data_IF_251025955488
#
_entry.id   IF_251025955488
#
_cell.length_a   1.000
_cell.length_b   1.000
_cell.length_c   1.000
_cell.angle_alpha   90.00
_cell.angle_beta   90.00
_cell.angle_gamma   90.00
#
_symmetry.space_group_name_H-M   'P 1'
#
loop_
_entity.id
_entity.type
_entity.pdbx_description
1 polymer ?
#
# COMPACT_ATOMS: atom_id res chain seq x y z
N UNK A 1 6.94 -7.97 20.26
CA UNK A 1 5.77 -8.67 19.74
C UNK A 1 4.54 -7.68 19.66
N UNK A 2 3.39 -7.27 19.22
CA UNK A 2 2.34 -6.66 19.01
C UNK A 2 1.67 -7.35 20.21
N UNK A 3 1.09 -6.18 21.32
CA UNK A 3 0.41 -6.97 22.32
C UNK A 3 -1.31 -7.36 21.44
N UNK A 4 -1.36 -6.30 20.69
CA UNK A 4 -2.73 -6.29 20.69
C UNK A 4 -3.41 -6.68 19.09
N UNK A 5 -2.97 -6.51 18.12
CA UNK A 5 -3.32 -7.77 16.86
C UNK A 5 -2.28 -9.06 16.42
N UNK A 6 -2.96 -9.91 16.09
CA UNK A 6 -2.75 -11.41 16.19
C UNK A 6 -1.73 -10.77 14.46
N UNK A 7 -1.84 -10.03 14.03
CA UNK A 7 -1.19 -9.79 12.36
C UNK A 7 -1.25 -8.59 11.97
N UNK A 8 -0.34 -7.93 11.80
CA UNK A 8 -0.52 -6.11 11.19
C UNK A 8 -0.07 -6.81 9.56
N UNK A 9 -1.13 -6.37 8.97
CA UNK A 9 -0.82 -5.99 7.78
C UNK A 9 -0.92 -4.32 6.99
N UNK A 10 0.67 -4.08 6.19
CA UNK A 10 0.47 -2.64 5.97
C UNK A 10 0.86 -3.01 4.70
N UNK A 11 -0.02 -1.76 3.29
CA UNK A 11 -0.12 -1.71 2.55
C UNK A 11 0.13 -0.26 1.92
N UNK A 12 1.22 -0.33 1.32
CA UNK A 12 1.31 1.37 0.65
C UNK A 12 2.62 1.39 -0.54
N UNK A 13 2.34 2.94 -0.90
CA UNK A 13 3.28 2.99 -2.28
C UNK A 13 3.86 4.14 -1.75
N UNK A 14 4.35 5.04 -2.72
CA UNK A 14 5.18 5.96 -3.04
C UNK A 14 4.51 6.94 -4.13
N UNK A 15 4.96 8.35 -4.04
CA UNK A 15 4.70 9.15 -5.34
C UNK A 15 5.89 8.90 -6.11
N UNK A 16 5.59 9.39 -7.40
CA UNK A 16 6.08 9.37 -8.60
C UNK A 16 6.58 10.60 -8.56
N UNK A 17 8.23 11.16 -9.39
CA UNK A 17 7.92 12.88 -9.47
C UNK A 17 8.74 13.43 -8.51
N UNK A 18 8.76 12.70 -7.30
CA UNK A 18 8.86 13.55 -5.90
C UNK A 18 10.44 12.61 -4.78
N UNK A 19 10.31 13.00 -3.72
CA UNK A 19 10.83 12.45 -2.97
C UNK A 19 11.87 11.27 -2.66
N UNK A 20 12.29 10.87 -3.72
CA UNK A 20 12.93 9.16 -4.16
C UNK A 20 13.60 8.95 -2.76
N UNK A 21 14.32 9.95 -2.21
CA UNK A 21 15.14 9.29 -0.80
C UNK A 21 14.52 8.79 0.04
N UNK A 22 13.58 9.00 0.54
CA UNK A 22 12.36 8.62 1.45
C UNK A 22 11.53 7.29 0.99
N UNK A 23 11.81 6.39 -0.03
CA UNK A 23 10.98 5.62 -0.35
C UNK A 23 11.84 4.32 0.03
N UNK A 24 13.28 4.06 0.35
CA UNK A 24 14.02 3.16 1.01
C UNK A 24 13.64 3.18 2.71
N UNK A 25 13.55 4.20 3.37
CA UNK A 25 13.36 4.37 4.47
C UNK A 25 11.59 4.26 4.99
N UNK A 26 10.89 4.26 3.64
CA UNK A 26 9.58 3.61 4.66
C UNK A 26 9.47 2.32 3.73
N UNK A 27 10.31 1.78 3.27
CA UNK A 27 10.73 -0.04 2.93
C UNK A 27 11.03 -0.32 4.12
N UNK A 28 12.29 0.52 5.26
CA UNK A 28 12.70 -0.20 6.31
C UNK A 28 11.59 0.13 7.55
N UNK A 29 10.73 1.24 7.69
CA UNK A 29 9.79 1.44 8.39
C UNK A 29 8.28 0.08 8.41
N UNK A 30 8.25 -0.40 6.63
CA UNK A 30 7.34 -1.23 6.69
C UNK A 30 7.61 -2.59 7.40
N UNK A 31 8.60 -2.32 8.18
CA UNK A 31 9.62 -3.68 8.82
C UNK A 31 8.50 -4.17 9.93
N UNK A 32 7.93 -2.97 10.61
CA UNK A 32 7.96 -3.34 11.55
C UNK A 32 6.12 -4.33 11.76
N UNK A 33 5.62 -4.29 10.59
CA UNK A 33 4.46 -5.23 10.39
C UNK A 33 5.27 -6.68 9.94
N UNK A 34 3.77 -7.45 10.01
CA UNK A 34 4.05 -8.76 10.18
C UNK A 34 4.09 -8.90 8.13
N UNK A 35 3.17 -8.24 7.83
CA UNK A 35 2.95 -8.42 6.07
C UNK A 35 2.91 -7.10 5.48
N UNK A 36 3.74 -7.04 4.12
CA UNK A 36 4.05 -5.55 3.58
C UNK A 36 3.19 -5.93 2.29
N UNK A 37 2.37 -5.13 1.64
CA UNK A 37 2.06 -5.26 0.28
C UNK A 37 2.77 -3.75 -0.19
N UNK A 38 3.43 -3.56 -1.40
CA UNK A 38 3.90 -2.52 -1.80
C UNK A 38 3.17 -2.38 -3.30
N UNK A 39 2.92 -1.52 -3.50
CA UNK A 39 1.38 -0.98 -4.62
C UNK A 39 1.59 0.51 -5.38
N UNK A 40 0.79 0.86 -6.37
CA UNK A 40 0.84 2.30 -6.76
C UNK A 40 0.10 3.26 -5.87
N UNK A 41 0.63 4.30 -5.29
CA UNK A 41 -0.02 5.42 -4.58
C UNK A 41 -0.52 6.42 -6.00
N UNK A 42 0.88 7.30 -6.44
CA UNK A 42 0.60 8.28 -7.42
C UNK A 42 1.91 7.76 -8.40
N UNK A 43 1.88 6.96 -9.57
CA UNK A 43 3.03 7.16 -9.79
C UNK A 43 3.56 8.50 -10.85
N UNK A 44 2.93 9.06 -11.39
CA UNK A 44 2.98 10.19 -12.12
C UNK A 44 3.36 9.99 -13.70
N UNK A 45 4.64 10.42 -14.14
CA UNK A 45 5.37 10.33 -15.39
C UNK A 45 6.04 9.02 -14.82
N UNK A 46 6.53 8.43 -13.37
CA UNK A 46 7.43 7.93 -13.20
C UNK A 46 7.42 6.21 -13.06
N UNK A 47 8.35 5.47 -13.76
CA UNK A 47 7.83 4.06 -14.13
C UNK A 47 7.13 3.28 -12.77
N UNK A 48 6.11 2.62 -12.10
CA UNK A 48 5.55 2.62 -11.29
C UNK A 48 6.76 1.19 -10.67
N UNK A 49 7.56 0.18 -11.65
CA UNK A 49 8.53 -0.71 -11.50
C UNK A 49 9.48 -0.43 -10.76
N UNK A 50 10.08 1.03 -11.25
CA UNK A 50 11.29 1.55 -10.64
C UNK A 50 10.83 2.61 -9.19
N UNK A 51 9.93 3.17 -8.95
CA UNK A 51 9.06 3.09 -7.45
C UNK A 51 9.26 1.95 -7.05
N UNK A 52 8.49 1.00 -7.12
CA UNK A 52 8.59 -0.65 -5.75
C UNK A 52 9.73 -1.02 -6.07
N UNK A 53 10.54 -0.52 -6.93
CA UNK A 53 12.12 -0.98 -6.77
C UNK A 53 12.80 -0.50 -5.70
N UNK A 54 12.31 1.17 -6.04
CA UNK A 54 13.64 1.34 -4.72
C UNK A 54 12.61 1.58 -3.68
N UNK A 55 11.67 1.36 -3.23
CA UNK A 55 10.98 1.08 -1.59
C UNK A 55 11.54 -0.20 -1.58
N UNK A 56 11.46 -1.26 -2.28
CA UNK A 56 12.00 -2.93 -2.02
C UNK A 56 13.31 -2.74 -1.37
N UNK A 57 14.26 -1.81 -1.44
CA UNK A 57 15.67 -1.81 -1.41
C UNK A 57 15.30 -1.61 0.48
N UNK A 58 14.55 -1.39 0.97
CA UNK A 58 14.12 -0.95 2.43
C UNK A 58 13.79 -1.99 2.67
N UNK A 59 13.01 -3.00 2.36
CA UNK A 59 12.21 -4.28 2.89
C UNK A 59 12.86 -5.75 2.92
N UNK A 60 12.24 -6.15 3.92
CA UNK A 60 12.40 -7.93 3.86
C UNK A 60 11.43 -8.43 2.79
N UNK A 61 12.28 -8.85 2.14
CA UNK A 61 11.27 -9.48 0.59
C UNK A 61 10.73 -11.17 0.78
N UNK A 62 11.28 -11.43 2.17
CA UNK A 62 10.47 -12.80 2.61
C UNK A 62 9.04 -12.97 3.33
N UNK A 63 8.54 -11.37 3.98
CA UNK A 63 7.32 -10.76 4.24
C UNK A 63 6.84 -9.35 3.11
N UNK A 64 7.53 -9.42 2.30
CA UNK A 64 7.25 -8.35 0.96
C UNK A 64 6.56 -8.73 0.13
N UNK A 65 5.16 -8.51 -0.57
CA UNK A 65 4.74 -8.38 -2.03
C UNK A 65 4.82 -7.37 -2.51
N UNK A 66 4.53 -7.36 -3.84
CA UNK A 66 4.36 -6.22 -4.71
C UNK A 66 2.79 -6.28 -5.90
N UNK A 67 1.89 -5.61 -5.33
CA UNK A 67 0.95 -5.93 -6.37
C UNK A 67 0.76 -4.27 -6.73
N UNK A 68 0.96 -4.03 -8.17
CA UNK A 68 1.11 -3.11 -9.06
C UNK A 68 -0.48 -2.35 -8.89
N UNK A 69 -1.29 -2.82 -8.98
CA UNK A 69 -3.05 -2.99 -8.94
C UNK A 69 -3.21 -1.99 -7.90
N UNK A 70 -3.80 -1.20 -7.29
CA UNK A 70 -4.28 -0.73 -6.07
C UNK A 70 -5.92 -1.55 -5.40
N UNK A 71 -6.22 -1.20 -6.18
CA UNK A 71 -7.66 -2.37 -6.07
C UNK A 71 -7.13 -3.81 -5.65
N UNK A 72 -6.24 -4.07 -6.30
CA UNK A 72 -5.50 -5.72 -6.24
C UNK A 72 -4.96 -6.23 -4.71
N UNK A 73 -4.25 -5.14 -4.76
CA UNK A 73 -3.64 -4.89 -3.70
C UNK A 73 -4.28 -4.77 -2.18
N UNK A 74 -5.18 -3.89 -2.53
CA UNK A 74 -6.55 -3.74 -1.08
C UNK A 74 -6.76 -5.19 -0.60
N UNK A 75 -7.52 -5.60 -2.09
CA UNK A 75 -8.21 -7.04 -1.97
C UNK A 75 -7.33 -8.27 -1.56
N UNK A 76 -6.47 -8.27 -1.96
CA UNK A 76 -5.18 -9.15 -1.24
C UNK A 76 -4.99 -9.09 -0.30
N UNK A 77 -4.86 -8.03 0.45
CA UNK A 77 -4.74 -7.30 1.86
C UNK A 77 -5.62 -7.69 2.67
N UNK A 78 -7.05 -7.16 2.49
CA UNK A 78 -8.39 -8.08 3.07
C UNK A 78 -7.89 -9.60 2.99
N UNK A 79 -8.39 -9.82 2.24
CA UNK A 79 -7.88 -11.63 2.11
C UNK A 79 -7.33 -12.23 2.83
N UNK A 80 -6.11 -11.40 3.33
CA UNK A 80 -4.64 -12.17 4.07
C UNK A 80 -5.42 -11.76 5.32
N UNK A 81 -6.26 -10.91 5.89
CA UNK A 81 -6.55 -11.16 7.39
C UNK A 81 -6.99 -11.95 7.75
N UNK A 82 -6.97 -12.14 9.08
CA UNK A 82 -8.03 -13.24 10.09
C UNK A 82 -8.59 -12.46 11.50
N UNK A 83 -9.39 -13.02 12.02
CA UNK A 83 -9.57 -12.44 13.40
C UNK A 83 -8.72 -12.00 14.34
N UNK A 84 -9.04 -10.73 14.76
CA UNK A 84 -7.95 -9.93 15.37
C UNK A 84 -6.72 -9.56 14.68
N UNK A 85 -6.76 -9.33 13.35
CA UNK A 85 -5.73 -8.50 12.50
C UNK A 85 -6.06 -7.35 12.08
N UNK A 86 -5.59 -6.63 12.32
CA UNK A 86 -5.23 -4.95 11.52
C UNK A 86 -4.72 -4.73 10.04
N UNK A 87 -5.24 -4.47 9.13
CA UNK A 87 -4.84 -3.58 8.11
C UNK A 87 -4.76 -2.06 8.24
N UNK A 88 -3.32 -1.40 7.64
CA UNK A 88 -3.01 -0.13 7.58
C UNK A 88 -3.09 -0.17 6.08
N UNK A 89 -3.97 0.58 5.72
CA UNK A 89 -3.36 1.62 3.83
C UNK A 89 -3.53 2.83 4.62
N UNK A 90 -1.80 2.85 3.82
CA UNK A 90 -1.10 4.28 4.01
C UNK A 90 -1.21 4.98 2.65
N UNK A 91 -0.52 6.08 2.26
CA UNK A 91 -0.45 7.25 1.06
C UNK A 91 -1.51 8.10 1.32
N UNK A 92 -2.68 7.71 0.51
CA UNK A 92 -3.64 8.66 0.24
C UNK A 92 -4.71 9.26 1.12
N UNK A 93 -4.98 8.74 2.13
CA UNK A 93 -5.85 9.37 2.78
C UNK A 93 -7.31 9.22 2.32
N UNK A 94 -7.62 10.53 2.06
CA UNK A 94 -9.02 11.71 1.92
C UNK A 94 -9.01 11.68 0.54
N UNK A 95 -7.76 11.17 -0.22
CA UNK A 95 -7.50 11.59 -1.97
C UNK A 95 -8.88 10.76 -2.71
N UNK A 96 -9.01 11.36 -3.70
CA UNK A 96 -10.36 10.66 -4.41
C UNK A 96 -9.52 10.48 -5.97
N UNK A 97 -8.72 10.53 -6.57
CA UNK A 97 -8.10 10.03 -7.36
C UNK A 97 -7.04 9.49 -7.14
N UNK A 98 -6.01 8.83 -8.17
CA UNK A 98 -4.88 7.85 -8.51
C UNK A 98 -4.64 9.17 -9.97
N UNK A 99 -2.78 9.59 -9.84
CA UNK A 99 -2.77 10.12 -10.57
C UNK A 99 -1.50 9.23 -11.20
N UNK A 100 -2.01 8.94 -12.40
CA UNK A 100 -1.04 8.14 -13.79
C UNK A 100 -0.78 8.58 -14.69
N UNK A 101 0.30 9.10 -15.53
CA UNK A 101 1.00 9.27 -16.62
C UNK A 101 0.06 11.35 -16.80
N UNK A 102 -0.18 11.82 -15.57
CA UNK A 102 -0.54 13.19 -15.60
C UNK A 102 -2.36 13.17 -15.51
N UNK A 103 -2.82 12.18 -15.17
CA UNK A 103 -4.21 11.68 -15.75
C UNK A 103 -4.76 11.52 -14.88
N UNK A 104 -5.58 11.70 -13.57
CA UNK A 104 -6.63 11.81 -12.25
C UNK A 104 -7.63 10.69 -12.77
N UNK A 105 -7.44 9.15 -12.49
CA UNK A 105 -8.36 8.19 -12.29
C UNK A 105 -9.21 8.21 -11.52
N UNK A 106 -10.73 8.37 -11.14
CA UNK A 106 -11.24 8.31 -10.10
C UNK A 106 -11.08 7.13 -9.21
N UNK A 107 -10.40 7.71 -7.71
CA UNK A 107 -10.75 6.64 -6.93
C UNK A 107 -9.96 6.60 -5.58
N UNK A 108 -10.49 6.41 -4.73
CA UNK A 108 -10.44 6.54 -3.00
C UNK A 108 -10.33 5.03 -2.19
N UNK A 109 -9.00 4.98 -1.45
CA UNK A 109 -9.49 4.09 -0.81
C UNK A 109 -10.47 3.28 0.25
N UNK A 110 -11.37 4.32 0.94
CA UNK A 110 -11.81 3.99 1.74
C UNK A 110 -13.46 4.04 1.16
N UNK A 111 -13.48 4.42 0.26
CA UNK A 111 -15.02 4.24 -0.81
C UNK A 111 -14.81 2.58 -1.66
N UNK A 112 -12.95 2.25 -1.76
CA UNK A 112 -13.09 0.75 -2.46
C UNK A 112 -12.95 -0.22 -1.27
N UNK A 113 -12.72 -0.01 0.01
CA UNK A 113 -12.40 -0.62 0.90
C UNK A 113 -13.87 -1.42 1.48
N UNK A 114 -14.88 -0.45 1.78
CA UNK A 114 -16.10 -0.30 2.18
C UNK A 114 -16.87 -1.22 1.28
N UNK A 115 -16.35 -1.11 -0.46
CA UNK A 115 -17.12 -1.74 -1.03
C UNK A 115 -16.50 -3.47 -1.06
N UNK A 116 -15.30 -3.51 -0.91
CA UNK A 116 -14.85 -4.74 -0.76
C UNK A 116 -14.93 -5.70 0.35
N UNK A 117 -15.63 -4.80 1.25
CA UNK A 117 -15.84 -5.86 3.08
C UNK A 117 -17.54 -5.82 2.61
N UNK A 118 -18.02 -5.33 2.00
CA UNK A 118 -19.74 -6.04 2.21
C UNK A 118 -20.04 -4.56 2.62
N UNK A 119 -20.07 -3.33 2.51
CA UNK A 119 -20.73 -2.35 3.07
C UNK A 119 -20.89 -2.27 4.90
N UNK A 120 -20.24 -2.88 5.81
CA UNK A 120 -19.75 -3.20 7.14
C UNK A 120 -19.74 -1.98 7.36
N UNK A 121 -20.10 -0.55 7.58
CA UNK A 121 -20.01 0.54 8.52
C UNK A 121 -21.19 0.98 9.22
#
# INVERSE_FOLDING_TARGET
MNPYFSKVVVLFGAGGNRDKEKRKLMGTASQLADSVIVTNDNPRNEDPIQISNDILKGCDLSKTNVILDRKEAITSAINELKENSVLLVLGKGHEMYQEINNSHIPFNDNDFINETIGGLI
#
